data_IF_485902729736
#
_entry.id   IF_485902729736
#
_cell.length_a   1.000
_cell.length_b   1.000
_cell.length_c   1.000
_cell.angle_alpha   90.00
_cell.angle_beta   90.00
_cell.angle_gamma   90.00
#
_symmetry.space_group_name_H-M   'P 1'
#
loop_
_entity.id
_entity.type
_entity.pdbx_description
1 polymer ?
#
# COMPACT_ATOMS: atom_id res chain seq x y z
N UNK A 1 -6.01 1.64 14.15
CA UNK A 1 -4.85 1.68 13.36
C UNK A 1 -5.06 3.28 12.91
N UNK A 2 -4.16 3.56 12.67
CA UNK A 2 -4.26 5.36 12.67
C UNK A 2 -4.04 5.04 10.76
N UNK A 3 -5.14 5.50 10.09
CA UNK A 3 -5.12 6.08 8.39
C UNK A 3 -4.15 6.86 8.06
N UNK A 4 -3.38 6.30 6.88
CA UNK A 4 -2.80 7.24 6.29
C UNK A 4 -3.84 8.86 5.13
N UNK A 5 -2.85 9.44 5.12
CA UNK A 5 -3.30 11.00 4.08
C UNK A 5 -2.98 10.36 3.01
N UNK A 6 -3.75 10.76 1.85
CA UNK A 6 -3.65 10.10 0.69
C UNK A 6 -2.38 10.73 -0.38
N UNK A 7 -2.12 12.27 0.20
CA UNK A 7 -0.51 12.77 -0.14
C UNK A 7 0.61 11.65 0.42
N UNK A 8 0.72 11.09 1.07
CA UNK A 8 1.54 10.31 2.01
C UNK A 8 1.82 8.78 1.31
N UNK A 9 0.60 8.59 0.97
CA UNK A 9 0.30 7.11 -0.04
C UNK A 9 1.02 7.85 -1.45
N UNK A 10 0.66 9.08 -1.77
CA UNK A 10 1.55 8.91 -3.31
C UNK A 10 2.58 9.56 -3.12
N UNK A 11 3.57 10.03 -1.79
CA UNK A 11 4.83 9.89 -1.89
C UNK A 11 5.36 8.53 -1.66
N UNK A 12 5.02 7.65 -1.18
CA UNK A 12 5.36 5.95 -0.59
C UNK A 12 5.43 5.19 -2.13
N UNK A 13 4.18 6.07 -3.21
CA UNK A 13 4.27 5.01 -4.23
C UNK A 13 5.04 5.49 -5.93
N UNK A 14 5.30 6.56 -5.21
CA UNK A 14 6.19 7.59 -6.51
C UNK A 14 7.03 6.62 -7.53
N UNK A 15 7.83 6.03 -6.83
CA UNK A 15 9.14 5.13 -7.49
C UNK A 15 8.45 4.12 -7.76
N UNK A 16 7.22 3.31 -7.25
CA UNK A 16 6.68 1.67 -8.21
C UNK A 16 5.98 2.04 -9.26
N UNK A 17 6.13 1.17 -10.31
CA UNK A 17 5.50 0.90 -11.18
C UNK A 17 4.17 1.42 -11.67
N UNK A 18 3.83 2.17 -12.90
CA UNK A 18 2.19 2.93 -12.86
C UNK A 18 0.92 1.97 -12.48
N UNK A 19 1.33 0.85 -12.88
CA UNK A 19 -0.08 0.22 -12.85
C UNK A 19 -0.19 -0.22 -11.25
N UNK A 20 1.22 -0.63 -10.54
CA UNK A 20 1.16 -0.98 -8.94
C UNK A 20 0.90 0.63 -7.97
N UNK A 21 1.47 1.75 -8.77
CA UNK A 21 0.37 3.05 -8.47
C UNK A 21 -0.62 3.31 -8.63
N UNK A 22 -1.73 2.65 -9.65
CA UNK A 22 -2.88 2.36 -9.87
C UNK A 22 -3.75 2.04 -8.55
N UNK A 23 -2.88 0.50 -8.73
CA UNK A 23 -3.69 -0.44 -7.79
C UNK A 23 -3.73 0.16 -6.45
N UNK A 24 -2.69 0.59 -5.61
CA UNK A 24 -2.46 1.20 -4.62
C UNK A 24 -3.17 2.13 -4.14
N UNK A 25 -3.55 3.43 -5.14
CA UNK A 25 -3.86 4.81 -4.94
C UNK A 25 -5.93 4.01 -4.87
N UNK A 26 -6.29 2.96 -6.15
CA UNK A 26 -7.80 2.84 -5.74
C UNK A 26 -8.30 2.18 -4.32
N UNK A 27 -7.27 1.72 -3.44
CA UNK A 27 -7.56 0.77 -2.32
C UNK A 27 -7.33 1.82 -1.57
N UNK A 28 -6.39 2.68 -1.30
CA UNK A 28 -6.36 4.10 -0.27
C UNK A 28 -7.55 4.81 -0.82
N UNK A 29 -7.99 5.52 -1.81
CA UNK A 29 -9.75 5.78 -1.86
C UNK A 29 -11.20 5.26 -1.41
N UNK A 30 -10.91 4.14 -1.78
CA UNK A 30 -11.90 3.20 -1.54
C UNK A 30 -12.36 2.05 0.16
N UNK A 31 -10.92 2.20 0.54
CA UNK A 31 -11.06 1.34 1.61
C UNK A 31 -10.38 2.29 2.64
N UNK A 32 -9.38 2.83 2.34
CA UNK A 32 -8.31 3.57 3.11
C UNK A 32 -7.24 3.00 3.52
N UNK A 33 -6.47 3.19 3.66
CA UNK A 33 -4.89 2.60 3.80
C UNK A 33 -4.32 3.12 5.44
N UNK A 34 -3.57 2.50 6.12
CA UNK A 34 -2.83 2.70 7.35
C UNK A 34 -1.49 3.40 6.98
N UNK A 35 -1.04 3.87 8.06
CA UNK A 35 0.26 4.74 8.27
C UNK A 35 1.76 3.11 7.86
N UNK A 36 1.12 2.29 8.38
CA UNK A 36 1.82 1.22 8.48
C UNK A 36 1.72 0.22 7.06
N UNK A 37 0.85 0.35 6.25
CA UNK A 37 0.73 0.00 4.76
C UNK A 37 1.92 1.06 3.95
N UNK A 38 1.53 2.01 4.26
CA UNK A 38 2.87 3.16 3.63
C UNK A 38 4.42 2.70 3.83
N UNK A 39 4.61 2.68 5.25
CA UNK A 39 5.68 2.41 5.87
C UNK A 39 6.27 1.47 5.00
N UNK A 40 5.31 -0.11 4.91
CA UNK A 40 5.82 -1.28 4.07
C UNK A 40 6.46 -1.09 2.95
N UNK A 41 5.56 -0.40 1.80
CA UNK A 41 5.66 -0.08 0.83
C UNK A 41 7.19 0.68 0.61
N UNK A 42 7.97 1.58 1.38
CA UNK A 42 9.09 2.35 1.34
C UNK A 42 10.08 1.53 1.71
N UNK A 43 10.07 0.66 2.22
CA UNK A 43 10.71 -0.40 3.41
C UNK A 43 11.88 -1.13 1.89
N UNK A 44 13.14 -0.88 1.78
CA UNK A 44 14.28 -1.16 0.66
C UNK A 44 14.33 -2.89 0.98
N UNK A 45 14.41 -3.33 2.28
CA UNK A 45 14.56 -4.61 2.42
C UNK A 45 13.19 -5.75 1.76
N UNK A 46 12.11 -4.76 1.45
CA UNK A 46 10.72 -5.60 1.29
C UNK A 46 10.61 -5.93 -0.69
N UNK A 47 11.95 -4.70 -0.82
CA UNK A 47 11.41 -5.48 -2.49
C UNK A 47 12.35 -6.52 -2.71
N UNK A 48 13.20 -6.77 -1.72
CA UNK A 48 14.04 -8.64 -2.32
C UNK A 48 13.02 -9.76 -1.97
N UNK A 49 12.08 -9.56 -1.15
CA UNK A 49 11.34 -10.67 -0.38
C UNK A 49 10.01 -10.83 -0.85
N UNK A 50 8.68 -9.71 -1.35
CA UNK A 50 8.06 -10.07 -1.71
C UNK A 50 7.19 -9.00 -2.99
N UNK A 51 6.49 -9.34 -4.10
CA UNK A 51 5.68 -8.41 -4.87
C UNK A 51 4.97 -7.97 -3.91
N UNK A 52 5.07 -6.69 -4.51
CA UNK A 52 3.96 -5.29 -3.77
C UNK A 52 2.72 -5.75 -4.07
N UNK A 53 2.18 -6.63 -4.77
CA UNK A 53 1.18 -7.49 -5.39
C UNK A 53 0.54 -8.35 -3.97
N UNK A 54 0.96 -9.22 -3.58
CA UNK A 54 1.10 -10.35 -2.04
C UNK A 54 0.51 -9.19 -1.12
N UNK A 55 1.27 -7.53 -1.19
CA UNK A 55 0.93 -6.80 0.16
C UNK A 55 -0.60 -6.51 -0.26
N UNK A 56 -1.19 -6.07 -1.46
CA UNK A 56 -2.23 -5.35 -1.78
C UNK A 56 -3.43 -6.40 -1.18
N UNK A 57 -3.29 -7.97 -1.86
CA UNK A 57 -3.67 -9.02 -1.41
C UNK A 57 -3.75 -9.11 -0.13
N UNK A 58 -2.82 -9.14 0.83
CA UNK A 58 -2.76 -9.25 2.33
C UNK A 58 -3.43 -8.28 2.90
N UNK A 59 -3.44 -7.13 2.66
CA UNK A 59 -3.77 -6.00 3.24
C UNK A 59 -5.61 -6.34 2.69
N UNK A 60 -6.10 -6.60 1.29
CA UNK A 60 -7.25 -6.88 1.33
C UNK A 60 -7.81 -7.84 1.78
N UNK A 61 -7.23 -8.59 2.50
CA UNK A 61 -7.48 -10.26 3.52
C UNK A 61 -7.70 -9.84 4.55
N UNK A 62 -6.75 -8.82 5.29
CA UNK A 62 -6.99 -7.99 6.66
C UNK A 62 -8.54 -7.32 6.93
N UNK A 63 -8.72 -6.65 5.45
CA UNK A 63 -9.92 -5.84 5.76
C UNK A 63 -11.25 -6.32 5.45
N UNK A 64 -11.08 -7.61 4.89
CA UNK A 64 -12.50 -8.84 4.82
C UNK A 64 -12.56 -9.71 6.27
N UNK A 65 -11.84 -9.76 7.11
CA UNK A 65 -11.43 -10.24 8.44
C UNK A 65 -11.89 -8.73 9.75
N UNK A 66 -12.19 -8.01 8.97
CA UNK A 66 -12.82 -6.78 10.07
C UNK A 66 -14.32 -6.49 9.84
#
# INVERSE_FOLDING_TARGET
MKRARIDDVKDAIRDLPVDKQKNVMLIAKTHGVTTRFVDMINDPEYEKNRSVDSWIQKYIDELKET
#
